data_IF_279006298462
#
_entry.id   IF_279006298462
#
_cell.length_a   1.000
_cell.length_b   1.000
_cell.length_c   1.000
_cell.angle_alpha   90.00
_cell.angle_beta   90.00
_cell.angle_gamma   90.00
#
_symmetry.space_group_name_H-M   'P 1'
#
loop_
_entity.id
_entity.type
_entity.pdbx_description
1 polymer ?
#
# COMPACT_ATOMS: atom_id res chain seq x y z
N UNK A 1 -16.46 26.10 -12.56
CA UNK A 1 -15.89 24.89 -13.73
C UNK A 1 -14.45 24.66 -13.18
N UNK A 2 -13.55 25.48 -12.69
CA UNK A 2 -12.13 25.36 -12.05
C UNK A 2 -11.84 24.45 -10.96
N UNK A 3 -12.71 24.12 -10.40
CA UNK A 3 -12.57 22.88 -8.97
C UNK A 3 -12.41 22.06 -9.28
N UNK A 4 -13.03 21.46 -10.38
CA UNK A 4 -13.58 20.41 -10.75
C UNK A 4 -12.48 19.67 -11.55
N UNK A 5 -11.81 20.23 -11.97
CA UNK A 5 -10.29 19.88 -12.58
C UNK A 5 -9.37 19.28 -12.03
N UNK A 6 -9.24 20.65 -11.06
CA UNK A 6 -8.01 19.61 -10.03
C UNK A 6 -8.04 18.63 -9.20
N UNK A 7 -8.90 18.62 -8.67
CA UNK A 7 -9.51 17.09 -8.08
C UNK A 7 -9.22 15.75 -8.58
N UNK A 8 -9.98 15.96 -9.91
CA UNK A 8 -8.97 15.11 -11.13
C UNK A 8 -7.52 15.21 -11.20
N UNK A 9 -7.03 16.00 -11.39
CA UNK A 9 -6.09 15.82 -11.82
C UNK A 9 -4.80 15.17 -10.90
N UNK A 10 -5.41 16.08 -9.20
CA UNK A 10 -4.41 15.48 -8.08
C UNK A 10 -5.09 13.69 -8.18
N UNK A 11 -6.44 13.34 -8.13
CA UNK A 11 -6.46 11.98 -8.42
C UNK A 11 -5.92 10.76 -9.33
N UNK A 12 -5.82 11.50 -10.46
CA UNK A 12 -4.64 10.85 -11.50
C UNK A 12 -3.27 10.57 -11.13
N UNK A 13 -2.87 11.80 -10.41
CA UNK A 13 -1.54 11.98 -9.48
C UNK A 13 -0.96 10.70 -8.52
N UNK A 14 -2.14 10.96 -7.85
CA UNK A 14 -2.41 9.87 -6.26
C UNK A 14 -2.25 8.23 -7.18
N UNK A 15 -3.41 8.17 -8.08
CA UNK A 15 -3.44 6.58 -8.93
C UNK A 15 -2.18 6.48 -9.74
N UNK A 16 -1.51 7.27 -10.15
CA UNK A 16 0.20 6.77 -10.52
C UNK A 16 1.31 6.84 -9.56
N UNK A 17 0.73 7.81 -8.52
CA UNK A 17 1.69 7.56 -7.17
C UNK A 17 1.68 6.27 -6.59
N UNK A 18 0.38 5.78 -6.04
CA UNK A 18 0.24 4.26 -6.22
C UNK A 18 0.59 3.11 -6.83
N UNK A 19 0.60 3.55 -7.92
CA UNK A 19 1.03 2.73 -9.05
C UNK A 19 2.32 2.15 -8.98
N UNK A 20 3.14 3.27 -8.96
CA UNK A 20 4.40 3.16 -8.21
C UNK A 20 4.85 2.53 -6.98
N UNK A 21 4.15 2.89 -6.08
CA UNK A 21 4.38 2.83 -4.73
C UNK A 21 3.94 1.27 -4.39
N UNK A 22 3.25 0.55 -5.39
CA UNK A 22 2.43 -0.82 -5.00
C UNK A 22 4.11 -2.00 -5.06
N UNK A 23 5.31 -1.43 -5.48
CA UNK A 23 6.34 -2.42 -5.18
C UNK A 23 6.17 -2.63 -3.52
N UNK A 24 5.74 -4.13 -3.67
CA UNK A 24 6.02 -4.67 -1.80
C UNK A 24 7.01 -4.61 -1.14
N UNK A 25 6.84 -4.31 0.34
CA UNK A 25 7.31 -4.30 1.56
C UNK A 25 9.16 -5.48 0.98
N UNK A 26 10.26 -4.72 1.51
CA UNK A 26 11.40 -5.83 1.29
C UNK A 26 11.37 -7.05 2.16
N UNK A 27 10.80 -7.63 2.30
CA UNK A 27 10.65 -9.14 3.08
C UNK A 27 11.97 -9.48 2.66
N UNK A 28 12.55 -10.18 4.01
CA UNK A 28 13.92 -11.19 3.39
C UNK A 28 13.35 -12.26 2.28
N UNK A 29 12.48 -12.77 2.23
CA UNK A 29 12.11 -13.60 1.29
C UNK A 29 12.17 -12.60 0.09
N UNK A 30 12.09 -11.41 -0.45
CA UNK A 30 11.94 -10.33 -1.53
C UNK A 30 13.08 -10.79 -2.35
N UNK A 31 14.63 -10.61 -1.51
CA UNK A 31 16.00 -10.80 -2.26
C UNK A 31 15.91 -12.00 -2.83
N UNK A 32 15.35 -13.26 -2.05
CA UNK A 32 15.27 -14.66 -2.41
C UNK A 32 14.52 -14.88 -3.90
N UNK A 33 13.89 -13.85 -4.08
CA UNK A 33 12.60 -14.26 -5.18
C UNK A 33 12.78 -14.15 -6.22
N UNK A 34 13.86 -12.59 -6.23
CA UNK A 34 14.57 -11.50 -7.86
C UNK A 34 15.33 -12.59 -7.87
N UNK A 35 15.92 -13.34 -7.98
CA UNK A 35 16.85 -14.89 -8.29
C UNK A 35 16.45 -16.04 -9.28
N UNK A 36 14.81 -15.85 -8.67
CA UNK A 36 14.27 -17.47 -9.24
C UNK A 36 13.52 -16.80 -10.05
N UNK A 37 12.86 -15.14 -10.10
CA UNK A 37 11.88 -14.14 -10.91
C UNK A 37 12.09 -14.52 -12.53
N UNK A 38 12.84 -15.02 -13.16
CA UNK A 38 12.72 -15.08 -15.10
C UNK A 38 12.61 -16.88 -14.79
N UNK A 39 12.95 -17.18 -14.14
CA UNK A 39 12.96 -19.41 -14.77
C UNK A 39 11.35 -19.51 -13.89
N UNK A 40 10.90 -18.55 -13.21
CA UNK A 40 9.52 -18.91 -12.64
C UNK A 40 8.82 -18.42 -13.14
N UNK A 41 8.59 -17.25 -13.69
CA UNK A 41 7.86 -16.40 -15.33
C UNK A 41 8.04 -17.08 -16.20
N UNK A 42 9.28 -17.75 -16.88
CA UNK A 42 9.21 -18.55 -17.96
C UNK A 42 8.14 -20.01 -17.89
N UNK A 43 8.49 -20.74 -16.84
CA UNK A 43 7.40 -21.92 -16.41
C UNK A 43 6.23 -21.42 -16.28
N UNK A 44 5.54 -20.11 -15.62
CA UNK A 44 4.62 -19.94 -15.50
C UNK A 44 3.87 -19.15 -16.52
N UNK A 45 4.22 -18.89 -17.67
CA UNK A 45 3.90 -18.56 -19.27
C UNK A 45 3.66 -19.93 -19.87
N UNK A 46 4.54 -21.06 -19.98
CA UNK A 46 4.42 -21.87 -20.29
C UNK A 46 3.17 -22.99 -19.95
N UNK A 47 3.21 -23.02 -18.53
CA UNK A 47 1.83 -23.86 -17.97
C UNK A 47 0.32 -22.97 -18.49
N UNK A 48 0.71 -21.33 -18.50
CA UNK A 48 -0.74 -20.86 -18.63
C UNK A 48 -0.98 -20.91 -20.19
N UNK A 49 -0.21 -21.32 -20.94
CA UNK A 49 -0.52 -21.28 -22.37
C UNK A 49 -0.67 -23.01 -22.76
N UNK A 50 -0.39 -23.84 -22.18
CA UNK A 50 -0.79 -25.22 -22.77
C UNK A 50 -1.22 -25.83 -22.03
N UNK A 51 -2.53 -25.18 -21.06
CA UNK A 51 -3.06 -26.06 -19.85
C UNK A 51 -4.77 -25.14 -20.36
N UNK A 52 -5.95 -25.64 -20.53
CA UNK A 52 -7.50 -24.83 -20.34
C UNK A 52 -7.49 -24.90 -18.94
N UNK A 53 -8.39 -23.48 -18.55
CA UNK A 53 -8.05 -23.08 -16.99
C UNK A 53 -9.46 -24.20 -16.56
N UNK A 54 -9.62 -24.66 -17.23
CA UNK A 54 -10.49 -25.51 -15.95
C UNK A 54 -9.34 -26.78 -15.30
N UNK A 55 -8.55 -27.27 -15.64
CA UNK A 55 -7.72 -28.15 -15.17
C UNK A 55 -6.75 -27.56 -14.34
N UNK A 56 -6.71 -26.48 -14.38
CA UNK A 56 -5.96 -25.31 -13.68
C UNK A 56 -6.49 -25.44 -12.35
N UNK A 57 -8.01 -25.22 -12.35
CA UNK A 57 -8.95 -24.74 -10.76
C UNK A 57 -8.92 -26.40 -10.00
N UNK A 58 -8.18 -27.55 -10.44
CA UNK A 58 -8.24 -28.83 -9.73
C UNK A 58 -7.22 -29.41 -8.08
N UNK A 59 -6.18 -27.91 -8.44
CA UNK A 59 -5.74 -27.99 -7.16
C UNK A 59 -4.01 -28.72 -7.07
N UNK A 60 -3.98 -29.89 -8.11
CA UNK A 60 -2.41 -30.46 -8.24
C UNK A 60 -2.40 -30.61 -9.80
N UNK A 61 -1.69 -29.80 -10.39
CA UNK A 61 -1.01 -30.24 -11.98
C UNK A 61 -0.02 -31.21 -11.74
N UNK A 62 0.16 -32.17 -12.76
CA UNK A 62 1.51 -32.41 -12.33
C UNK A 62 2.51 -31.65 -14.33
N UNK A 63 3.37 -31.27 -13.83
CA UNK A 63 3.81 -30.19 -14.73
C UNK A 63 4.46 -31.11 -15.80
N UNK A 64 4.54 -30.94 -17.71
CA UNK A 64 5.00 -31.97 -18.41
C UNK A 64 5.93 -32.14 -17.70
N UNK A 65 7.38 -33.36 -18.59
CA UNK A 65 8.28 -33.46 -18.25
C UNK A 65 9.56 -32.63 -18.58
N UNK A 66 9.23 -31.83 -19.84
CA UNK A 66 10.42 -30.88 -20.32
C UNK A 66 10.30 -29.70 -19.20
N UNK A 67 9.24 -29.21 -18.55
CA UNK A 67 9.27 -28.09 -17.74
C UNK A 67 9.71 -28.53 -16.69
N UNK A 68 9.32 -29.56 -16.31
CA UNK A 68 10.14 -30.59 -14.99
C UNK A 68 11.42 -30.02 -15.03
N UNK A 69 12.30 -30.91 -16.75
CA UNK A 69 14.10 -30.42 -16.57
C UNK A 69 14.52 -29.19 -16.68
N UNK A 70 13.71 -27.92 -17.34
CA UNK A 70 13.96 -27.14 -17.29
C UNK A 70 14.32 -26.42 -15.83
N UNK A 71 13.36 -26.89 -15.29
CA UNK A 71 13.52 -26.32 -13.58
C UNK A 71 14.35 -27.06 -12.52
N UNK A 72 14.32 -28.58 -13.43
CA UNK A 72 15.76 -29.06 -12.59
C UNK A 72 17.02 -28.82 -13.23
N UNK A 73 17.77 -28.21 -14.32
CA UNK A 73 18.68 -27.38 -15.03
C UNK A 73 18.81 -26.08 -14.34
N UNK A 74 17.54 -25.13 -13.86
CA UNK A 74 17.75 -23.98 -13.33
C UNK A 74 17.93 -24.19 -11.93
N UNK A 75 17.71 -25.12 -11.52
CA UNK A 75 18.36 -25.50 -9.85
C UNK A 75 19.35 -25.84 -9.93
N UNK A 76 19.88 -27.11 -10.70
CA UNK A 76 21.64 -27.33 -10.47
C UNK A 76 22.28 -26.48 -10.68
N UNK A 77 22.05 -25.18 -11.57
CA UNK A 77 23.01 -24.31 -11.71
C UNK A 77 23.00 -22.76 -10.76
N UNK A 78 22.26 -23.18 -9.28
CA UNK A 78 21.83 -21.83 -8.69
C UNK A 78 22.37 -23.08 -7.37
N UNK A 79 22.30 -24.62 -6.99
CA UNK A 79 22.91 -25.17 -6.19
C UNK A 79 24.04 -25.52 -6.44
N UNK A 80 25.12 -25.55 -7.25
CA UNK A 80 26.49 -25.46 -7.54
C UNK A 80 27.21 -23.86 -7.29
N UNK A 81 26.20 -22.76 -7.16
CA UNK A 81 26.46 -21.13 -6.41
C UNK A 81 26.60 -21.77 -4.42
N UNK A 82 25.57 -22.62 -4.40
CA UNK A 82 25.14 -22.73 -2.45
C UNK A 82 25.12 -23.88 -2.13
N UNK A 83 26.42 -24.62 -2.03
CA UNK A 83 26.85 -26.13 -1.49
C UNK A 83 26.25 -26.45 -0.14
N UNK A 84 25.58 -25.67 0.53
CA UNK A 84 25.46 -25.71 2.05
C UNK A 84 23.85 -25.85 2.03
N UNK A 85 23.01 -26.08 0.87
CA UNK A 85 22.00 -26.52 0.71
C UNK A 85 21.42 -27.21 -0.24
N UNK A 86 21.38 -28.67 0.03
CA UNK A 86 20.59 -30.04 -0.42
C UNK A 86 19.37 -29.85 -0.66
N UNK A 87 18.93 -30.38 -2.02
CA UNK A 87 17.60 -30.50 -2.43
C UNK A 87 17.11 -32.05 -2.39
N UNK A 88 15.96 -31.90 -1.98
CA UNK A 88 15.35 -33.76 -1.51
C UNK A 88 14.70 -34.25 -2.75
N UNK A 89 13.53 -33.29 -2.47
CA UNK A 89 12.09 -34.05 -3.67
C UNK A 89 11.23 -32.47 -3.48
N UNK A 90 10.72 -32.17 -5.12
CA UNK A 90 10.65 -31.16 -5.43
C UNK A 90 9.01 -31.04 -5.93
N UNK A 91 8.02 -30.78 -4.82
CA UNK A 91 6.29 -31.09 -5.07
C UNK A 91 6.32 -29.49 -5.64
N UNK A 92 5.44 -29.42 -6.86
CA UNK A 92 4.91 -28.25 -7.38
C UNK A 92 3.39 -28.38 -7.40
N UNK A 93 2.63 -27.71 -6.52
CA UNK A 93 1.16 -26.64 -6.59
C UNK A 93 0.68 -25.81 -7.40
N UNK A 94 -0.50 -26.24 -7.48
CA UNK A 94 -1.09 -24.60 -8.39
C UNK A 94 -2.00 -24.55 -7.29
N UNK A 95 -2.52 -23.13 -7.29
CA UNK A 95 -3.08 -22.41 -6.27
C UNK A 95 -3.47 -21.08 -7.27
N UNK A 96 -4.95 -21.03 -7.02
CA UNK A 96 -5.62 -19.65 -7.62
C UNK A 96 -6.39 -18.55 -6.46
N UNK A 97 -6.00 -17.98 -6.25
CA UNK A 97 -6.91 -17.14 -5.40
C UNK A 97 -6.77 -15.62 -5.71
N UNK A 98 -8.75 -14.99 -5.93
CA UNK A 98 -9.07 -14.06 -6.13
C UNK A 98 -8.07 -13.55 -7.51
N UNK A 99 -7.87 -13.84 -8.64
CA UNK A 99 -7.05 -13.92 -9.68
C UNK A 99 -5.89 -13.54 -9.99
N UNK A 100 -5.10 -14.39 -8.80
CA UNK A 100 -3.85 -14.17 -8.28
C UNK A 100 -3.19 -16.16 -8.62
N UNK A 101 -3.16 -15.75 -9.55
CA UNK A 101 -2.02 -17.57 -10.30
C UNK A 101 -0.92 -17.47 -9.53
N UNK A 102 -0.58 -18.61 -8.56
CA UNK A 102 0.35 -19.09 -7.68
C UNK A 102 0.62 -20.45 -7.52
N UNK A 103 2.01 -20.52 -8.26
CA UNK A 103 2.68 -21.96 -8.36
C UNK A 103 3.79 -21.83 -7.05
N UNK A 104 3.22 -23.00 -6.53
CA UNK A 104 4.06 -23.20 -4.92
C UNK A 104 4.91 -24.55 -5.22
N UNK A 105 6.28 -24.17 -5.44
CA UNK A 105 7.55 -25.36 -5.38
C UNK A 105 8.14 -25.41 -4.23
N UNK A 106 7.40 -26.99 -3.58
CA UNK A 106 8.23 -27.34 -2.21
C UNK A 106 8.96 -28.14 -2.36
N UNK A 107 10.51 -27.77 -1.33
CA UNK A 107 11.29 -28.88 -1.14
C UNK A 107 11.77 -29.08 0.27
N UNK A 108 11.30 -30.08 0.83
CA UNK A 108 11.68 -29.93 2.49
C UNK A 108 10.49 -29.02 3.03
N UNK A 109 10.87 -28.06 3.79
CA UNK A 109 10.71 -27.07 4.83
C UNK A 109 10.97 -25.84 4.02
N UNK A 110 11.40 -25.89 2.50
CA UNK A 110 11.63 -24.57 1.82
C UNK A 110 10.26 -24.69 1.20
N UNK A 111 9.69 -23.12 0.90
CA UNK A 111 8.37 -22.85 -0.14
C UNK A 111 8.79 -21.98 -1.01
N UNK A 112 8.97 -21.77 -2.11
CA UNK A 112 8.78 -20.93 -3.23
C UNK A 112 8.01 -20.77 -3.85
N UNK A 113 7.12 -19.28 -4.04
CA UNK A 113 5.66 -18.75 -4.78
C UNK A 113 6.29 -18.31 -6.02
N UNK A 114 5.62 -18.55 -6.72
CA UNK A 114 5.60 -17.37 -8.32
C UNK A 114 4.26 -17.05 -8.61
N UNK A 115 3.84 -15.58 -8.48
CA UNK A 115 2.48 -15.47 -8.27
C UNK A 115 2.55 -14.54 -9.84
N UNK A 116 1.29 -14.65 -10.06
CA UNK A 116 1.10 -13.78 -11.51
C UNK A 116 0.07 -12.75 -10.80
N UNK A 117 0.03 -12.23 -10.63
CA UNK A 117 -1.39 -10.76 -10.72
C UNK A 117 -1.58 -10.89 -12.11
N UNK A 118 -3.17 -10.97 -12.23
CA UNK A 118 -3.47 -10.37 -13.43
C UNK A 118 -4.20 -9.41 -13.01
N UNK A 119 -3.90 -8.04 -13.72
CA UNK A 119 -4.33 -7.06 -13.33
C UNK A 119 -5.79 -6.81 -13.93
N UNK A 120 -7.09 -7.29 -12.85
CA UNK A 120 -7.90 -7.08 -13.09
C UNK A 120 -8.69 -5.67 -12.76
N UNK A 121 -9.54 -4.87 -13.83
CA UNK A 121 -9.84 -3.61 -13.51
C UNK A 121 -11.04 -3.91 -12.34
N UNK A 122 -11.49 -4.44 -11.93
CA UNK A 122 -12.32 -4.89 -11.13
C UNK A 122 -11.60 -4.94 -9.34
N UNK A 123 -10.20 -4.64 -9.82
CA UNK A 123 -9.61 -4.39 -8.15
C UNK A 123 -9.66 -3.15 -8.37
N UNK A 124 -9.80 -2.47 -9.18
CA UNK A 124 -9.38 -0.63 -8.83
C UNK A 124 -11.17 -0.37 -8.39
N UNK A 125 -11.83 -1.36 -8.42
CA UNK A 125 -13.01 -0.47 -8.20
C UNK A 125 -13.62 0.15 -6.53
N UNK A 126 -13.16 -0.90 -5.61
CA UNK A 126 -13.29 -0.56 -4.22
C UNK A 126 -12.14 0.73 -4.24
N UNK A 127 -10.85 1.53 -4.67
CA UNK A 127 -10.81 2.50 -4.50
C UNK A 127 -11.52 3.64 -4.80
N UNK A 128 -12.24 3.32 -6.50
CA UNK A 128 -13.14 4.07 -7.34
C UNK A 128 -14.67 4.54 -6.49
N UNK A 129 -14.94 3.21 -5.63
CA UNK A 129 -16.13 3.47 -5.15
C UNK A 129 -16.12 4.19 -4.15
N UNK A 130 -14.54 4.09 -3.05
CA UNK A 130 -14.38 5.21 -2.02
C UNK A 130 -14.09 6.30 -2.08
N UNK A 131 -13.85 6.65 -3.27
CA UNK A 131 -13.32 8.04 -3.29
C UNK A 131 -14.39 9.05 -3.91
N UNK A 132 -15.40 7.86 -4.71
CA UNK A 132 -16.90 8.73 -5.14
C UNK A 132 -17.57 8.52 -3.99
N UNK A 133 -17.91 7.74 -3.24
CA UNK A 133 -18.09 8.28 -1.61
C UNK A 133 -17.82 9.04 -0.68
N UNK A 134 -17.15 9.37 -0.53
CA UNK A 134 -15.80 10.58 -0.24
C UNK A 134 -16.08 11.59 -0.58
N UNK A 135 -16.47 12.46 -1.95
CA UNK A 135 -17.04 13.14 -2.81
C UNK A 135 -18.51 13.62 -2.25
N UNK A 136 -19.30 12.67 -2.45
CA UNK A 136 -20.75 12.54 -2.64
C UNK A 136 -20.57 12.68 -0.94
N UNK A 137 -20.50 11.74 0.31
CA UNK A 137 -21.22 11.84 1.59
C UNK A 137 -20.30 13.22 2.28
N UNK A 138 -19.02 13.39 1.54
CA UNK A 138 -18.23 14.86 2.42
C UNK A 138 -17.89 13.86 4.12
N UNK A 139 -17.73 12.54 3.86
CA UNK A 139 -17.38 12.26 5.19
C UNK A 139 -16.54 10.73 5.00
N UNK A 140 -15.05 11.34 5.35
CA UNK A 140 -14.23 10.33 4.93
C UNK A 140 -14.34 8.77 5.54
N UNK A 141 -14.35 9.07 6.57
CA UNK A 141 -14.76 7.67 7.82
C UNK A 141 -16.18 6.65 7.11
N UNK A 142 -17.33 7.28 6.95
CA UNK A 142 -17.82 6.44 5.99
C UNK A 142 -18.06 5.85 5.18
N UNK A 143 -16.90 6.59 3.97
CA UNK A 143 -16.80 6.24 2.85
C UNK A 143 -15.95 5.00 2.42
N UNK A 144 -14.82 5.44 3.19
CA UNK A 144 -13.89 4.17 3.86
C UNK A 144 -14.24 3.00 4.12
N UNK A 145 -15.39 3.28 4.47
CA UNK A 145 -15.91 1.61 5.71
C UNK A 145 -16.37 1.31 4.27
N UNK A 146 -17.62 2.07 3.25
CA UNK A 146 -17.97 1.84 2.12
C UNK A 146 -17.26 0.83 1.21
N UNK A 147 -16.20 1.41 1.15
CA UNK A 147 -14.99 1.00 0.45
C UNK A 147 -14.39 -0.13 0.68
N UNK A 148 -13.83 -0.40 2.09
CA UNK A 148 -13.79 -1.81 2.64
C UNK A 148 -15.00 -2.96 2.43
N UNK A 149 -16.02 -2.08 2.64
CA UNK A 149 -17.14 -3.60 2.28
C UNK A 149 -17.00 -4.30 1.28
N UNK A 150 -17.21 -3.00 -0.07
CA UNK A 150 -17.43 -3.54 -1.09
C UNK A 150 -16.17 -4.39 -1.51
N UNK A 151 -14.92 -3.83 -1.14
CA UNK A 151 -13.71 -4.81 -1.46
C UNK A 151 -13.81 -5.64 -0.88
N UNK A 152 -14.52 -6.27 0.08
CA UNK A 152 -14.87 -7.31 1.24
C UNK A 152 -15.57 -8.15 0.13
N UNK A 153 -16.75 -8.00 0.38
CA UNK A 153 -17.51 -8.59 -1.28
C UNK A 153 -17.09 -8.83 -2.06
N UNK A 154 -16.46 -8.36 -3.13
CA UNK A 154 -15.48 -9.12 -3.89
C UNK A 154 -14.47 -10.04 -3.79
N UNK A 155 -13.95 -9.92 -2.39
CA UNK A 155 -13.13 -10.57 -2.17
C UNK A 155 -14.10 -12.13 -2.13
N UNK A 156 -15.12 -11.89 -0.99
CA UNK A 156 -16.04 -13.13 -1.05
C UNK A 156 -16.79 -13.88 -2.08
N UNK A 157 -16.23 -13.10 -3.48
CA UNK A 157 -16.71 -13.81 -4.61
C UNK A 157 -18.17 -13.03 -4.86
N UNK A 158 -18.33 -12.48 -4.37
CA UNK A 158 -19.61 -11.59 -4.67
C UNK A 158 -20.72 -11.50 -3.79
N UNK A 159 -20.39 -12.22 -2.55
CA UNK A 159 -21.53 -12.46 -1.53
C UNK A 159 -21.49 -11.38 -0.67
N UNK A 160 -22.63 -10.98 -0.65
CA UNK A 160 -22.88 -9.41 0.84
C UNK A 160 -22.62 -10.39 1.83
N UNK A 161 -23.36 -11.12 2.00
CA UNK A 161 -23.38 -11.76 3.79
C UNK A 161 -22.28 -12.21 4.28
N UNK A 162 -21.53 -12.95 3.14
CA UNK A 162 -19.83 -13.40 3.65
C UNK A 162 -19.08 -12.18 3.38
N UNK A 163 -19.02 -11.36 2.96
CA UNK A 163 -18.06 -10.13 2.37
C UNK A 163 -18.29 -9.41 3.89
N UNK A 164 -19.78 -8.75 4.21
CA UNK A 164 -20.04 -7.95 5.35
C UNK A 164 -19.28 -8.31 6.62
N UNK A 165 -19.21 -9.47 6.90
CA UNK A 165 -18.73 -10.46 7.91
C UNK A 165 -17.17 -10.64 8.03
N UNK A 166 -16.85 -11.05 6.54
CA UNK A 166 -15.32 -10.76 6.75
C UNK A 166 -14.53 -9.73 6.93
N UNK A 167 -15.32 -8.43 6.72
CA UNK A 167 -14.72 -6.90 7.29
C UNK A 167 -14.55 -7.07 8.77
N UNK A 168 -15.08 -7.65 9.61
CA UNK A 168 -15.23 -7.75 10.97
C UNK A 168 -14.10 -8.55 11.47
N UNK A 169 -14.34 -10.25 11.23
CA UNK A 169 -13.59 -11.41 11.77
C UNK A 169 -12.62 -11.40 10.89
N UNK A 170 -12.18 -10.98 9.86
CA UNK A 170 -11.23 -11.29 8.89
C UNK A 170 -10.39 -10.02 8.77
N UNK A 171 -10.80 -9.37 8.44
CA UNK A 171 -9.71 -8.17 7.51
C UNK A 171 -9.67 -7.03 8.87
N UNK A 172 -10.46 -6.74 9.80
CA UNK A 172 -10.95 -5.73 10.86
C UNK A 172 -9.80 -6.68 11.68
N UNK A 173 -9.64 -7.79 12.25
CA UNK A 173 -8.91 -8.52 13.35
C UNK A 173 -7.44 -8.77 12.65
N UNK A 174 -7.09 -8.76 11.46
CA UNK A 174 -5.54 -8.75 10.91
C UNK A 174 -5.24 -7.00 11.10
N UNK A 175 -6.32 -6.58 10.83
CA UNK A 175 -5.24 -4.70 10.90
C UNK A 175 -5.06 -4.55 12.03
N UNK A 176 -5.77 -5.09 13.18
CA UNK A 176 -5.59 -4.82 14.76
C UNK A 176 -4.44 -5.39 15.27
N UNK A 177 -4.48 -6.66 14.89
CA UNK A 177 -3.59 -8.09 15.18
C UNK A 177 -2.30 -7.60 15.01
N UNK A 178 -1.78 -6.83 13.47
CA UNK A 178 -0.55 -6.46 13.31
C UNK A 178 -0.03 -4.94 13.65
N UNK A 179 1.53 -5.91 14.53
CA UNK A 179 2.43 -5.40 15.18
C UNK A 179 2.69 -3.79 14.45
N UNK A 180 2.95 -3.94 12.98
CA UNK A 180 3.57 -2.74 12.38
C UNK A 180 2.58 -1.61 12.35
N UNK A 181 1.13 -2.03 12.06
CA UNK A 181 -0.44 -1.17 11.94
C UNK A 181 -0.15 -0.47 14.06
N UNK A 182 -0.01 -1.46 14.45
CA UNK A 182 -0.25 -1.06 16.47
C UNK A 182 1.31 0.24 16.45
N UNK A 183 2.46 0.07 15.81
CA UNK A 183 3.54 0.71 16.34
C UNK A 183 3.09 1.98 15.19
N UNK A 184 2.88 2.06 14.55
CA UNK A 184 2.20 3.55 13.96
C UNK A 184 1.55 3.97 14.61
N UNK A 185 0.33 3.74 15.36
CA UNK A 185 -0.89 3.72 15.51
C UNK A 185 -0.72 4.49 17.17
N UNK A 186 0.57 3.80 17.92
CA UNK A 186 0.93 4.08 19.17
C UNK A 186 2.19 5.67 18.78
N UNK A 187 3.39 5.28 17.76
CA UNK A 187 3.70 6.11 17.47
C UNK A 187 2.88 7.57 17.05
N UNK A 188 2.14 7.63 16.29
CA UNK A 188 1.45 8.69 15.95
C UNK A 188 0.52 9.52 17.02
N UNK A 189 -0.15 8.59 18.01
CA UNK A 189 -1.11 8.87 18.96
C UNK A 189 0.16 9.87 20.20
N UNK A 190 1.44 9.19 20.11
CA UNK A 190 1.94 9.83 21.13
C UNK A 190 2.64 11.43 20.59
N UNK A 191 3.09 11.26 19.18
CA UNK A 191 3.44 12.63 18.85
C UNK A 191 2.62 13.53 18.23
N UNK A 192 1.26 13.08 18.45
CA UNK A 192 -0.09 13.87 18.28
C UNK A 192 -0.37 14.39 20.12
N UNK A 193 0.03 13.80 20.42
CA UNK A 193 0.12 14.13 22.37
C UNK A 193 1.30 15.10 22.70
N UNK A 194 2.38 15.00 22.01
CA UNK A 194 3.39 16.08 22.26
C UNK A 194 3.15 17.07 21.51
N UNK A 195 2.98 17.05 20.42
CA UNK A 195 2.84 18.51 19.95
C UNK A 195 1.39 19.25 20.66
N UNK A 196 0.18 18.03 20.92
CA UNK A 196 -1.03 18.98 22.04
C UNK A 196 -0.34 19.49 23.24
N UNK A 197 0.44 19.18 23.44
CA UNK A 197 1.07 19.82 24.91
C UNK A 197 1.92 20.93 24.20
N UNK A 198 2.40 20.83 23.52
CA UNK A 198 3.47 22.19 23.01
C UNK A 198 2.47 22.95 22.69
N UNK A 199 1.25 22.88 22.18
CA UNK A 199 0.31 23.86 21.62
C UNK A 199 0.29 24.41 22.93
N UNK A 200 -0.39 23.86 23.62
CA UNK A 200 -0.89 24.11 25.31
C UNK A 200 0.15 25.14 25.39
N UNK A 201 1.23 24.36 25.85
CA UNK A 201 2.14 24.73 26.60
C UNK A 201 2.78 26.82 25.73
N UNK A 202 2.41 27.19 25.11
CA UNK A 202 2.88 28.33 24.37
C UNK A 202 4.15 27.89 23.49
N UNK A 203 4.68 26.80 23.34
CA UNK A 203 5.67 26.47 22.68
C UNK A 203 5.66 27.01 21.23
N UNK A 204 4.26 26.73 20.30
CA UNK A 204 4.13 27.21 19.51
C UNK A 204 4.01 28.53 19.18
N UNK A 205 3.94 29.26 19.92
CA UNK A 205 4.12 30.31 20.02
C UNK A 205 5.23 31.20 19.82
N UNK A 206 6.30 30.47 20.82
CA UNK A 206 8.15 30.47 20.38
C UNK A 206 8.21 30.01 19.31
N UNK A 207 7.82 29.22 18.50
CA UNK A 207 8.07 28.99 17.57
C UNK A 207 7.80 29.82 16.07
N UNK A 208 6.59 30.32 16.32
CA UNK A 208 6.30 31.48 15.62
C UNK A 208 6.85 32.86 15.73
N UNK A 209 7.53 33.26 16.89
CA UNK A 209 8.00 34.08 16.89
C UNK A 209 9.56 33.95 16.51
N UNK A 210 10.13 33.02 16.84
CA UNK A 210 11.13 32.41 16.22
C UNK A 210 10.87 32.44 14.29
N UNK A 211 10.40 31.85 13.89
CA UNK A 211 9.94 32.24 12.01
C UNK A 211 9.61 33.55 11.79
N UNK A 212 9.01 34.70 12.58
CA UNK A 212 8.80 35.57 12.77
C UNK A 212 9.81 36.50 11.81
N UNK A 213 10.89 36.24 11.95
CA UNK A 213 12.41 37.39 11.37
C UNK A 213 12.64 36.92 9.95
N UNK A 214 12.18 35.87 9.62
CA UNK A 214 12.40 35.02 8.21
C UNK A 214 10.92 35.71 7.09
N UNK A 215 10.11 35.76 8.15
CA UNK A 215 8.83 36.06 7.54
C UNK A 215 8.43 37.34 7.30
N UNK A 216 8.50 38.03 6.19
CA UNK A 216 8.68 39.78 6.10
C UNK A 216 7.53 40.09 5.01
N UNK A 217 6.85 38.90 4.10
CA UNK A 217 5.96 39.10 2.72
C UNK A 217 4.86 38.20 3.18
N UNK A 218 4.29 37.78 2.06
CA UNK A 218 2.79 36.49 1.55
C UNK A 218 3.71 35.60 0.80
N UNK A 219 4.79 36.45 0.17
CA UNK A 219 5.59 35.14 -0.59
C UNK A 219 6.87 34.59 0.35
N UNK A 220 7.09 35.09 1.43
CA UNK A 220 8.03 34.58 2.19
C UNK A 220 7.36 33.65 3.15
N UNK A 221 6.19 33.81 3.63
CA UNK A 221 5.05 33.26 4.76
C UNK A 221 4.58 31.49 3.85
N UNK A 222 4.38 31.77 2.17
CA UNK A 222 3.97 30.72 1.67
C UNK A 222 5.23 29.53 1.58
N UNK A 223 6.16 30.13 1.90
CA UNK A 223 8.05 29.51 1.16
C UNK A 223 8.26 28.93 2.49
N UNK A 224 7.95 29.77 3.47
CA UNK A 224 8.20 28.87 5.18
C UNK A 224 6.89 27.84 5.58
N UNK A 225 5.67 28.39 4.67
CA UNK A 225 4.98 27.35 5.43
C UNK A 225 5.01 25.59 4.47
N UNK A 226 5.59 25.58 3.59
CA UNK A 226 6.14 24.64 2.30
C UNK A 226 7.14 24.58 3.19
N UNK A 227 8.17 24.39 3.36
CA UNK A 227 9.47 24.31 3.71
C UNK A 227 9.66 23.61 5.34
N UNK A 228 8.90 23.95 6.09
CA UNK A 228 8.56 23.79 7.05
C UNK A 228 7.30 22.59 6.88
N UNK A 229 6.46 22.13 6.07
CA UNK A 229 5.68 20.58 5.63
C UNK A 229 6.68 20.13 5.00
N UNK A 230 8.30 20.48 4.66
CA UNK A 230 9.24 19.47 3.95
C UNK A 230 9.75 19.15 5.31
N UNK A 231 10.12 19.71 5.94
CA UNK A 231 11.17 19.77 7.71
C UNK A 231 10.20 18.74 8.84
N UNK A 232 9.16 18.61 8.44
CA UNK A 232 8.32 17.60 9.03
C UNK A 232 7.68 16.36 8.09
N UNK A 233 8.32 16.25 6.89
CA UNK A 233 7.44 15.09 5.83
C UNK A 233 7.89 13.58 6.70
N UNK A 234 8.26 13.44 7.95
CA UNK A 234 8.28 11.96 8.56
C UNK A 234 7.03 11.16 8.36
N UNK A 235 6.24 12.26 9.12
CA UNK A 235 4.55 11.55 9.39
C UNK A 235 3.67 12.76 9.06
N UNK A 236 2.54 12.02 8.13
CA UNK A 236 1.89 13.11 7.54
C UNK A 236 0.71 13.48 8.47
N UNK A 237 0.21 12.43 9.47
CA UNK A 237 -1.03 12.98 10.13
C UNK A 237 -0.62 14.27 11.28
N UNK A 238 1.06 14.30 11.99
CA UNK A 238 1.49 14.85 12.78
C UNK A 238 1.79 16.15 12.17
N UNK A 239 2.27 16.33 11.21
CA UNK A 239 2.94 17.52 9.94
C UNK A 239 1.43 18.22 9.47
N UNK A 240 0.55 17.86 9.58
CA UNK A 240 -0.64 18.81 9.38
C UNK A 240 -1.14 18.98 10.33
N UNK A 241 -0.85 18.56 11.67
CA UNK A 241 -1.53 19.29 12.69
C UNK A 241 -0.39 20.38 13.45
N UNK A 242 0.58 20.00 13.39
CA UNK A 242 1.68 20.86 13.63
C UNK A 242 1.80 21.94 12.85
N UNK A 243 1.58 22.24 11.66
CA UNK A 243 1.97 22.71 10.95
C UNK A 243 0.31 24.18 11.02
N UNK A 244 -0.96 23.22 10.81
CA UNK A 244 -1.82 24.16 10.89
C UNK A 244 -2.21 24.77 12.07
N UNK A 245 -2.05 24.23 13.30
CA UNK A 245 -1.91 24.97 14.61
C UNK A 245 -0.88 26.02 14.94
N UNK A 246 0.31 26.21 14.73
CA UNK A 246 1.16 26.75 14.54
C UNK A 246 1.30 28.01 13.50
N UNK A 247 1.11 27.51 12.24
CA UNK A 247 1.17 28.62 10.63
C UNK A 247 -0.04 29.44 10.92
N UNK A 248 -1.34 28.75 11.16
CA UNK A 248 -2.79 29.68 11.25
C UNK A 248 -2.37 31.35 11.44
N UNK A 249 -2.10 31.52 12.38
CA UNK A 249 -1.88 33.32 13.40
C UNK A 249 -1.08 33.39 12.03
N UNK A 250 0.05 33.04 11.98
CA UNK A 250 1.04 33.89 10.58
C UNK A 250 0.70 34.28 9.50
N UNK A 251 -0.33 32.99 9.04
CA UNK A 251 -0.85 33.03 7.89
C UNK A 251 -2.11 33.90 7.83
N UNK A 252 -2.94 33.76 8.73
CA UNK A 252 -4.16 35.35 8.92
C UNK A 252 -3.04 35.74 8.99
N UNK A 253 -2.41 36.51 9.85
CA UNK A 253 -1.86 37.91 9.96
C UNK A 253 -1.34 38.91 8.31
N UNK A 254 -1.03 37.68 6.77
CA UNK A 254 -0.57 38.12 6.22
C UNK A 254 -1.67 37.52 5.05
N UNK A 255 -2.95 37.50 5.22
CA UNK A 255 -3.88 37.60 4.95
C UNK A 255 -3.72 36.59 3.63
N UNK A 256 -3.24 35.39 4.09
CA UNK A 256 -3.06 33.66 3.34
C UNK A 256 -4.84 32.99 3.88
N UNK A 257 -5.59 32.39 2.48
CA UNK A 257 -6.64 32.07 2.84
C UNK A 257 -5.96 30.20 3.13
N UNK A 258 -7.16 30.22 4.12
CA UNK A 258 -7.31 28.80 5.03
C UNK A 258 -6.91 27.37 4.01
N UNK A 259 -7.60 27.28 3.04
CA UNK A 259 -7.57 26.86 2.18
C UNK A 259 -6.45 26.78 1.64
N UNK A 260 -5.58 27.83 1.14
CA UNK A 260 -4.68 28.03 0.81
C UNK A 260 -3.14 27.51 1.47
N UNK A 261 -3.53 27.50 3.28
CA UNK A 261 -2.64 26.84 3.76
C UNK A 261 -2.96 25.51 3.80
N UNK A 262 -4.18 24.95 4.15
CA UNK A 262 -4.09 23.49 4.27
C UNK A 262 -4.14 22.62 2.95
N UNK A 263 -3.50 23.80 1.91
CA UNK A 263 -2.87 22.71 0.43
C UNK A 263 -1.24 22.84 0.79
N UNK A 264 -0.51 23.80 1.86
CA UNK A 264 0.56 23.84 1.58
C UNK A 264 1.48 23.19 2.41
#
# INVERSE_FOLDING_TARGET
MRKNVYYILVLLAFVGICFGLAQAKPDQNYLRRQQFTPLLEQVLTEVQTKYPQSQLMAGRIELPQELQQTFKTGLSNWQEKHPHKQWRRLNFAWRETGGESRLEARSGTEVFFATRARLHWVNALPPIVTITAALLTQNLLLSLFVGILFGSILAAGGNPLIGSLEVFSKHGWAAISDVFHLQILVFSAVLLGMVGIMNVSGGTRGIVAALQRYIRNRRSTKLMTALMGLLIFFDDYANCFVIGTTLRPVTDQHKISREKLAYL
#
